data_IF_255472043135
#
_entry.id   IF_255472043135
#
_cell.length_a   1.000
_cell.length_b   1.000
_cell.length_c   1.000
_cell.angle_alpha   90.00
_cell.angle_beta   90.00
_cell.angle_gamma   90.00
#
_symmetry.space_group_name_H-M   'P 1'
#
loop_
_entity.id
_entity.type
_entity.pdbx_description
1 polymer ?
#
# COMPACT_ATOMS: atom_id res chain seq x y z
N UNK A 1 2.16 -8.62 4.97
CA UNK A 1 1.63 -7.40 5.79
C UNK A 1 0.52 -7.73 5.42
N UNK A 2 0.17 -8.07 4.09
CA UNK A 2 -1.42 -7.87 3.91
C UNK A 2 -1.56 -9.74 3.70
N UNK A 3 -0.68 -10.41 3.31
CA UNK A 3 -0.65 -12.22 3.43
C UNK A 3 -1.38 -12.40 4.97
N UNK A 4 -0.58 -11.51 5.69
CA UNK A 4 -0.93 -11.92 7.24
C UNK A 4 -2.21 -11.67 7.76
N UNK A 5 -2.59 -10.03 7.56
CA UNK A 5 -3.96 -9.98 7.56
C UNK A 5 -5.23 -10.68 7.32
N UNK A 6 -4.87 -10.91 5.90
CA UNK A 6 -5.68 -12.39 4.98
C UNK A 6 -6.15 -13.67 5.78
N UNK A 7 -4.52 -13.82 6.53
CA UNK A 7 -4.91 -15.46 6.89
C UNK A 7 -5.41 -15.19 9.06
N UNK A 8 -5.41 -14.16 9.42
CA UNK A 8 -5.89 -13.93 10.58
C UNK A 8 -7.45 -13.11 10.46
N UNK A 9 -7.79 -12.52 9.38
CA UNK A 9 -9.32 -11.98 9.01
C UNK A 9 -10.21 -12.47 8.38
N UNK A 10 -9.39 -13.35 7.38
CA UNK A 10 -10.10 -13.83 6.30
C UNK A 10 -10.56 -12.68 5.19
N UNK A 11 -10.31 -11.88 5.26
CA UNK A 11 -10.89 -10.92 4.67
C UNK A 11 -9.86 -9.70 4.57
N UNK A 12 -9.79 -9.01 2.88
CA UNK A 12 -8.82 -7.65 2.48
C UNK A 12 -9.25 -6.91 3.41
N UNK A 13 -8.33 -5.83 4.09
CA UNK A 13 -8.59 -4.46 4.56
C UNK A 13 -9.16 -3.71 3.58
N UNK A 14 -10.45 -2.86 4.11
CA UNK A 14 -10.92 -2.11 2.84
C UNK A 14 -9.93 -1.10 3.29
N UNK A 15 -9.67 -0.26 4.16
CA UNK A 15 -8.38 0.69 4.21
C UNK A 15 -6.96 0.27 4.56
N UNK A 16 -5.74 0.98 4.19
CA UNK A 16 -4.47 0.98 4.43
C UNK A 16 -4.22 2.39 4.69
N UNK A 17 -3.31 2.52 5.64
CA UNK A 17 -3.13 3.65 6.24
C UNK A 17 -1.33 3.46 6.41
N UNK A 18 -1.01 4.45 5.60
CA UNK A 18 0.54 4.03 5.65
C UNK A 18 1.39 5.65 6.42
N UNK A 19 2.21 5.10 7.42
CA UNK A 19 2.77 6.52 7.73
C UNK A 19 4.49 6.42 7.67
N UNK A 20 4.65 7.34 6.54
CA UNK A 20 6.04 7.92 6.05
C UNK A 20 6.79 8.49 7.43
N UNK A 21 7.23 8.19 7.84
CA UNK A 21 8.57 9.14 8.17
C UNK A 21 9.89 9.52 8.06
N UNK A 22 10.09 11.02 8.58
CA UNK A 22 11.16 11.52 7.10
C UNK A 22 11.25 11.78 6.17
N UNK A 23 10.07 12.50 5.46
CA UNK A 23 9.99 13.19 3.99
C UNK A 23 10.18 14.77 3.80
N UNK A 24 11.43 14.99 3.49
CA UNK A 24 11.42 16.66 3.15
C UNK A 24 10.74 16.77 2.26
N UNK A 25 10.01 18.36 1.68
CA UNK A 25 8.95 18.67 0.99
C UNK A 25 9.58 18.30 -0.40
N UNK A 26 11.17 18.15 -0.81
CA UNK A 26 11.44 18.22 -2.14
C UNK A 26 11.24 16.26 -2.14
N UNK A 27 10.99 15.06 -1.29
CA UNK A 27 10.68 13.92 -1.67
C UNK A 27 9.36 13.49 -1.53
N UNK A 28 8.59 14.05 -1.60
CA UNK A 28 6.97 14.17 -1.34
C UNK A 28 6.33 14.26 -2.70
N UNK A 29 7.30 14.58 -4.08
CA UNK A 29 6.67 14.30 -4.81
C UNK A 29 7.49 13.20 -5.85
N UNK A 30 8.33 12.51 -5.35
CA UNK A 30 9.06 10.79 -5.53
C UNK A 30 8.07 10.32 -4.67
N UNK A 31 7.71 10.30 -3.85
CA UNK A 31 6.80 9.32 -3.47
C UNK A 31 5.43 8.95 -4.01
N UNK A 32 4.92 10.10 -4.26
CA UNK A 32 3.70 10.26 -5.05
C UNK A 32 3.71 10.00 -6.29
N UNK A 33 4.72 9.78 -7.05
CA UNK A 33 5.15 9.48 -8.24
C UNK A 33 5.76 7.94 -8.84
N UNK A 34 6.18 7.53 -7.55
CA UNK A 34 7.03 6.02 -7.38
C UNK A 34 6.38 4.82 -6.41
N UNK A 35 6.20 5.56 -5.07
CA UNK A 35 6.32 4.63 -4.01
C UNK A 35 4.81 4.28 -3.87
N UNK A 36 3.48 5.15 -4.32
CA UNK A 36 2.01 5.27 -4.26
C UNK A 36 1.81 3.88 -5.47
N UNK A 37 1.95 3.89 -6.30
CA UNK A 37 2.07 3.52 -7.56
C UNK A 37 2.42 2.05 -7.44
N UNK A 38 3.56 1.88 -6.82
CA UNK A 38 4.28 0.70 -6.46
C UNK A 38 3.68 -0.53 -5.47
N UNK A 39 3.12 0.35 -4.26
CA UNK A 39 1.98 0.14 -3.41
C UNK A 39 1.07 -0.23 -4.08
N UNK A 40 0.37 0.27 -4.88
CA UNK A 40 -0.88 -0.17 -4.77
C UNK A 40 -0.81 -1.70 -5.97
N UNK A 41 0.41 -1.35 -6.92
CA UNK A 41 0.59 -2.36 -8.30
C UNK A 41 0.88 -4.05 -7.25
N UNK A 42 1.20 -3.49 -6.23
CA UNK A 42 1.90 -4.44 -4.95
C UNK A 42 0.33 -4.88 -4.62
N UNK A 43 -0.74 -4.15 -4.08
CA UNK A 43 -2.19 -4.83 -3.95
C UNK A 43 -2.51 -6.07 -4.82
N UNK A 44 -2.35 -4.90 -6.22
CA UNK A 44 -3.18 -5.84 -7.44
C UNK A 44 -2.41 -7.27 -7.89
N UNK A 45 -1.43 -7.43 -7.47
CA UNK A 45 -0.85 -8.50 -7.39
C UNK A 45 -0.99 -9.85 -6.63
N UNK A 46 -1.89 -9.10 -5.27
CA UNK A 46 -2.12 -10.27 -4.35
C UNK A 46 -4.19 -10.54 -4.25
N UNK A 47 -4.64 -9.69 -5.23
CA UNK A 47 -6.14 -9.75 -5.54
C UNK A 47 -6.18 -8.98 -6.58
N UNK A 48 -6.29 -9.63 -8.08
CA UNK A 48 -6.79 -8.55 -9.32
C UNK A 48 -7.96 -8.41 -9.10
N UNK A 49 -8.81 -8.31 -7.95
CA UNK A 49 -10.49 -7.27 -7.95
C UNK A 49 -9.72 -6.57 -6.79
N UNK A 50 -8.75 -6.42 -5.90
CA UNK A 50 -8.53 -5.12 -5.17
C UNK A 50 -8.88 -3.76 -5.46
N UNK A 51 -10.23 -3.34 -5.30
CA UNK A 51 -10.71 -1.97 -5.77
C UNK A 51 -10.25 -1.00 -5.05
#
# INVERSE_FOLDING_TARGET
>A
ALSKWLEVNHVLPSRIVVYRDGVGDGQLMTLVDYEVPQILDSFKMVDSDYR
#
